data_IF_658620315392
#
_entry.id   IF_658620315392
#
_cell.length_a   1.000
_cell.length_b   1.000
_cell.length_c   1.000
_cell.angle_alpha   90.00
_cell.angle_beta   90.00
_cell.angle_gamma   90.00
#
_symmetry.space_group_name_H-M   'P 1'
#
loop_
_entity.id
_entity.type
_entity.pdbx_description
1 polymer ?
#
# COMPACT_ATOMS: atom_id res chain seq x y z
N UNK A 1 3.82 18.23 -3.77
CA UNK A 1 3.94 16.76 -3.57
C UNK A 1 5.64 16.86 -2.61
N UNK A 2 5.75 16.43 -1.73
CA UNK A 2 7.09 15.87 -1.01
C UNK A 2 7.24 14.64 -1.76
N UNK A 3 8.52 14.35 -2.15
CA UNK A 3 9.41 12.97 -2.66
C UNK A 3 9.99 12.06 -1.42
N UNK A 4 9.68 10.89 -1.08
CA UNK A 4 10.28 10.69 0.15
C UNK A 4 11.51 9.93 -0.87
N UNK A 5 11.97 8.84 -1.73
CA UNK A 5 12.49 8.62 -2.36
C UNK A 5 12.31 8.49 -3.93
N UNK A 6 13.67 8.51 -4.76
CA UNK A 6 12.98 8.31 -6.10
C UNK A 6 14.55 8.00 -6.97
N UNK A 7 14.02 7.03 -7.43
CA UNK A 7 15.59 6.48 -8.86
C UNK A 7 14.99 6.12 -10.08
N UNK A 8 15.88 7.25 -10.76
CA UNK A 8 15.68 7.02 -12.16
C UNK A 8 16.34 6.56 -13.18
N UNK A 9 15.85 5.50 -13.62
CA UNK A 9 16.35 4.15 -14.07
C UNK A 9 16.04 4.22 -15.65
N UNK A 10 15.21 3.40 -16.03
CA UNK A 10 14.67 2.97 -17.05
C UNK A 10 13.03 3.56 -17.61
N UNK A 11 12.71 3.04 -18.76
CA UNK A 11 11.06 3.75 -19.49
C UNK A 11 9.95 2.91 -18.20
N UNK A 12 10.31 1.41 -17.74
CA UNK A 12 9.10 1.25 -16.59
C UNK A 12 9.55 1.42 -15.55
N UNK A 13 8.27 2.23 -14.80
CA UNK A 13 8.39 3.06 -13.37
C UNK A 13 7.46 2.07 -12.64
N UNK A 14 7.58 2.12 -11.37
CA UNK A 14 6.58 2.17 -9.97
C UNK A 14 6.75 3.18 -9.38
N UNK A 15 5.59 3.61 -8.45
CA UNK A 15 5.01 3.93 -7.82
C UNK A 15 5.09 3.25 -6.62
N UNK A 16 5.35 3.65 -5.31
CA UNK A 16 5.45 2.76 -3.95
C UNK A 16 4.86 3.46 -3.42
N UNK A 17 3.49 3.52 -2.39
CA UNK A 17 2.82 3.77 -1.08
C UNK A 17 2.90 3.30 -0.78
N UNK A 18 2.61 4.19 0.83
CA UNK A 18 3.56 3.84 2.30
C UNK A 18 1.86 3.19 2.85
N UNK A 19 2.21 2.58 3.94
CA UNK A 19 0.79 2.77 4.82
C UNK A 19 0.26 3.98 5.83
N UNK A 20 -0.97 4.10 6.72
CA UNK A 20 -1.68 4.58 7.30
C UNK A 20 -0.48 4.99 8.34
N UNK A 21 0.02 6.48 9.17
CA UNK A 21 1.03 6.59 10.25
C UNK A 21 2.10 6.19 9.81
N UNK A 22 2.87 5.60 8.47
CA UNK A 22 4.07 5.01 8.35
C UNK A 22 4.34 6.05 7.38
N UNK A 23 5.94 5.62 6.34
CA UNK A 23 6.67 6.35 6.26
C UNK A 23 6.87 6.01 4.77
N UNK A 24 7.49 6.55 3.55
CA UNK A 24 8.05 6.01 2.42
C UNK A 24 9.37 5.15 2.21
N UNK A 25 9.54 5.01 3.97
CA UNK A 25 10.88 3.92 4.44
C UNK A 25 9.97 2.62 4.24
N UNK A 26 9.01 2.36 4.77
CA UNK A 26 8.34 1.08 4.37
C UNK A 26 8.74 0.23 3.47
N UNK A 27 7.84 1.01 2.13
CA UNK A 27 8.49 0.87 0.74
C UNK A 27 9.69 0.67 0.18
N UNK A 28 10.71 1.85 0.85
CA UNK A 28 11.88 2.03 -0.05
C UNK A 28 13.03 0.61 -0.14
N UNK A 29 12.77 -0.39 0.46
CA UNK A 29 13.32 -1.59 0.26
C UNK A 29 13.00 -2.37 -1.02
N UNK A 30 11.97 -2.24 -1.34
CA UNK A 30 11.20 -2.91 -2.54
C UNK A 30 11.69 -1.80 -3.34
N UNK A 31 11.50 -0.77 -3.52
CA UNK A 31 11.94 0.54 -4.01
C UNK A 31 13.31 0.46 -4.58
N UNK A 32 14.62 0.02 -3.76
CA UNK A 32 16.00 0.37 -4.24
C UNK A 32 16.30 -1.25 -4.60
N UNK A 33 15.45 -2.29 -4.53
CA UNK A 33 15.61 -3.63 -4.92
C UNK A 33 15.38 -3.56 -6.36
N UNK A 34 14.26 -2.92 -6.78
CA UNK A 34 13.90 -3.01 -8.02
C UNK A 34 14.03 -1.83 -8.88
N UNK A 35 14.64 -0.40 -8.40
CA UNK A 35 15.57 0.06 -9.17
C UNK A 35 17.33 -0.44 -9.41
N UNK A 36 17.47 -1.14 -8.47
CA UNK A 36 18.90 -1.98 -8.77
C UNK A 36 18.88 -2.84 -10.21
N UNK A 37 17.71 -3.20 -10.37
CA UNK A 37 16.99 -3.99 -11.39
C UNK A 37 16.99 -3.33 -12.93
N UNK A 38 17.06 -1.83 -12.56
CA UNK A 38 16.32 -1.07 -14.36
C UNK A 38 15.09 -0.45 -13.92
N UNK A 39 14.66 -0.65 -12.99
CA UNK A 39 13.22 -0.05 -13.05
C UNK A 39 13.13 1.15 -12.15
N UNK A 40 12.51 2.60 -12.82
CA UNK A 40 12.34 3.70 -12.47
C UNK A 40 11.27 3.35 -11.10
N UNK A 41 11.47 3.92 -9.56
CA UNK A 41 11.02 3.94 -8.45
C UNK A 41 10.23 5.25 -7.56
N UNK A 42 9.25 5.74 -7.09
CA UNK A 42 8.96 6.66 -6.74
C UNK A 42 8.15 6.12 -5.95
N UNK A 43 8.48 6.46 -4.39
CA UNK A 43 7.61 6.92 -3.30
C UNK A 43 7.56 8.32 -2.51
N UNK A 44 6.20 8.73 -2.65
CA UNK A 44 5.55 9.79 -2.57
C UNK A 44 5.63 10.38 -0.76
N UNK A 45 5.70 11.02 -0.18
CA UNK A 45 4.89 11.34 0.90
C UNK A 45 3.20 11.75 0.76
N UNK A 46 2.82 10.85 1.95
CA UNK A 46 1.45 11.11 1.52
C UNK A 46 0.63 12.54 2.79
N UNK A 47 -0.36 13.23 2.08
CA UNK A 47 -0.70 14.20 2.81
C UNK A 47 -0.65 14.00 4.44
N UNK A 48 -0.20 14.75 5.51
CA UNK A 48 -0.66 14.84 6.82
C UNK A 48 0.40 14.07 7.34
N UNK A 49 1.30 13.31 6.91
CA UNK A 49 2.73 12.13 6.79
C UNK A 49 3.60 12.56 7.37
N UNK A 50 4.46 12.20 8.13
CA UNK A 50 6.03 12.47 8.50
C UNK A 50 5.68 14.08 8.78
N UNK A 51 4.69 14.35 9.59
CA UNK A 51 4.26 15.63 10.61
C UNK A 51 4.54 15.35 11.95
N UNK A 52 2.75 15.12 12.19
CA UNK A 52 2.30 14.70 13.34
C UNK A 52 0.67 14.18 13.61
N UNK A 53 0.61 13.17 14.63
CA UNK A 53 -0.69 12.87 14.26
C UNK A 53 -1.60 13.88 14.05
N UNK A 54 -1.51 14.81 14.82
CA UNK A 54 -2.59 16.21 14.67
C UNK A 54 -2.80 16.57 13.44
N UNK A 55 -1.76 16.50 12.77
CA UNK A 55 -1.36 17.22 10.91
C UNK A 55 -2.29 16.17 9.88
N UNK A 56 -1.66 14.60 10.30
CA UNK A 56 -2.85 13.63 9.92
C UNK A 56 -4.19 13.91 9.76
N UNK A 57 -4.84 14.18 11.43
CA UNK A 57 -5.83 14.25 11.44
C UNK A 57 -7.00 15.19 10.66
N UNK A 58 -6.31 16.58 9.91
CA UNK A 58 -6.80 17.25 9.55
C UNK A 58 -6.88 17.00 8.15
N UNK A 59 -6.77 15.49 7.37
CA UNK A 59 -6.43 15.53 6.34
C UNK A 59 -7.95 14.56 5.68
N UNK A 60 -7.91 13.94 4.71
CA UNK A 60 -9.09 13.26 4.19
C UNK A 60 -8.54 12.15 3.20
N UNK A 61 -9.14 10.86 3.21
CA UNK A 61 -8.46 10.09 2.18
C UNK A 61 -7.97 10.65 0.85
N UNK A 62 -9.35 11.36 0.49
CA UNK A 62 -8.74 12.19 -1.16
C UNK A 62 -7.37 13.05 -1.30
N UNK A 63 -7.05 13.25 0.15
CA UNK A 63 -5.56 13.90 0.16
C UNK A 63 -4.60 13.51 -0.07
N UNK A 64 -5.08 12.35 0.65
CA UNK A 64 -4.07 11.18 0.53
C UNK A 64 -3.45 10.47 -0.84
N UNK A 65 -4.78 10.34 -1.83
CA UNK A 65 -5.19 9.77 -2.88
C UNK A 65 -4.41 10.72 -4.18
N UNK A 66 -4.82 12.23 -3.86
CA UNK A 66 -4.00 13.30 -4.69
C UNK A 66 -2.80 13.56 -4.56
N UNK A 67 -2.24 13.08 -3.21
CA UNK A 67 -0.37 13.06 -3.18
C UNK A 67 -0.22 11.63 -4.12
N UNK A 68 -0.45 10.92 -3.69
CA UNK A 68 -0.32 9.52 -4.64
C UNK A 68 -0.56 9.16 -6.36
N UNK A 69 -1.06 9.92 -6.89
CA UNK A 69 -1.63 11.07 -8.16
C UNK A 69 -0.54 11.77 -8.55
N UNK A 70 -0.44 12.82 -7.91
CA UNK A 70 1.15 13.37 -7.62
C UNK A 70 2.15 12.74 -8.57
N UNK A 71 2.14 11.66 -7.65
CA UNK A 71 3.40 10.64 -8.12
C UNK A 71 3.21 10.07 -9.14
N UNK A 72 2.32 9.44 -9.31
CA UNK A 72 1.62 8.90 -10.58
C UNK A 72 1.99 9.96 -12.12
N UNK A 73 1.48 11.11 -11.72
CA UNK A 73 1.92 12.11 -12.56
C UNK A 73 3.58 12.33 -13.20
N UNK A 74 4.01 12.15 -12.32
CA UNK A 74 5.51 12.86 -11.99
C UNK A 74 6.52 11.34 -12.93
N UNK A 75 6.23 9.83 -12.85
CA UNK A 75 5.95 8.82 -13.47
C UNK A 75 5.60 9.17 -15.14
N UNK A 76 4.55 9.27 -15.02
CA UNK A 76 4.00 9.79 -16.57
C UNK A 76 4.73 10.37 -17.47
N UNK A 77 5.66 11.33 -17.20
CA UNK A 77 5.96 12.30 -17.84
C UNK A 77 7.83 11.66 -18.46
N UNK A 78 8.04 10.46 -17.89
CA UNK A 78 9.19 9.70 -18.39
C UNK A 78 8.98 8.31 -18.13
N UNK A 79 7.99 7.56 -18.03
CA UNK A 79 8.16 5.58 -18.25
C UNK A 79 6.96 5.97 -18.67
N UNK A 80 7.29 4.37 -19.89
CA UNK A 80 5.81 4.14 -20.81
C UNK A 80 5.23 3.29 -20.43
N UNK A 81 5.39 2.55 -19.21
CA UNK A 81 5.08 1.36 -18.67
C UNK A 81 4.95 1.98 -16.91
N UNK A 82 3.65 1.47 -16.21
CA UNK A 82 3.75 2.43 -14.48
C UNK A 82 3.14 1.45 -14.25
N UNK A 83 3.73 0.67 -12.91
CA UNK A 83 3.23 0.18 -12.28
C UNK A 83 2.49 0.94 -11.16
N UNK A 84 2.02 0.43 -10.36
CA UNK A 84 0.99 1.11 -8.75
C UNK A 84 1.77 -0.36 -7.90
N UNK A 85 2.36 0.06 -6.84
CA UNK A 85 2.62 -0.82 -5.64
C UNK A 85 1.97 0.32 -4.30
N UNK A 86 1.39 -0.97 -3.07
CA UNK A 86 1.24 -0.11 -1.93
C UNK A 86 1.37 -0.99 -0.82
N UNK A 87 1.52 -0.73 0.60
CA UNK A 87 1.44 -1.56 1.58
C UNK A 87 -0.06 -0.72 2.60
N UNK A 88 -0.65 -1.80 2.93
CA UNK A 88 -1.43 -1.80 3.94
C UNK A 88 -2.16 -0.25 3.16
N UNK A 89 -2.92 1.18 4.06
CA UNK A 89 -3.63 2.13 3.02
C UNK A 89 -3.29 2.40 1.93
N UNK A 90 -1.88 2.44 1.70
CA UNK A 90 -1.28 2.82 0.03
C UNK A 90 -1.56 1.83 -0.70
N UNK A 91 -1.74 0.28 -0.21
CA UNK A 91 -2.42 -0.67 -1.28
C UNK A 91 -3.67 -0.11 -1.55
N UNK A 92 -4.69 0.02 -1.07
CA UNK A 92 -5.94 0.90 -1.27
C UNK A 92 -5.68 2.01 -2.41
N UNK A 93 -4.84 2.66 -1.55
CA UNK A 93 -4.40 4.04 -2.60
C UNK A 93 -3.93 3.08 -3.73
N UNK A 94 -3.32 2.75 -4.29
CA UNK A 94 -2.68 1.98 -5.25
C UNK A 94 -4.02 1.16 -6.06
N UNK A 95 -4.88 0.58 -5.49
CA UNK A 95 -5.72 -0.08 -6.69
C UNK A 95 -6.71 0.63 -6.52
N UNK A 96 -6.88 1.78 -5.90
CA UNK A 96 -7.56 3.33 -5.99
C UNK A 96 -7.83 3.69 -7.29
N UNK A 97 -5.81 3.82 -7.69
CA UNK A 97 -6.01 4.57 -8.62
C UNK A 97 -5.89 3.88 -9.77
N UNK A 98 -5.65 2.38 -10.11
CA UNK A 98 -5.61 1.35 -10.75
C UNK A 98 -7.08 1.52 -11.72
N UNK A 99 -7.79 1.73 -10.62
CA UNK A 99 -9.42 1.53 -11.23
C UNK A 99 -9.87 2.58 -11.92
N UNK A 100 -9.04 3.91 -11.65
CA UNK A 100 -9.38 5.18 -12.66
C UNK A 100 -8.46 5.78 -13.84
N UNK A 101 -7.05 5.15 -13.48
CA UNK A 101 -5.92 5.41 -14.32
C UNK A 101 -5.33 3.95 -15.43
N UNK A 102 -5.29 4.05 -16.30
CA UNK A 102 -4.48 2.96 -17.36
C UNK A 102 -3.43 3.18 -16.66
N UNK A 103 -2.64 1.52 -15.96
CA UNK A 103 -1.64 1.25 -15.78
C UNK A 103 -1.08 -0.08 -16.19
N UNK A 104 -0.12 -0.11 -16.10
CA UNK A 104 0.57 -1.73 -16.61
C UNK A 104 0.72 -2.78 -15.50
N UNK A 105 -0.07 -2.23 -14.44
CA UNK A 105 -0.35 -3.27 -13.54
C UNK A 105 -0.16 -3.01 -12.06
N UNK A 106 -0.84 -3.54 -10.74
CA UNK A 106 -0.98 -3.36 -9.46
C UNK A 106 -0.39 -4.53 -8.73
N UNK A 107 0.29 -4.18 -7.37
CA UNK A 107 1.02 -4.96 -6.70
C UNK A 107 0.26 -4.25 -5.19
N UNK A 108 -0.64 -5.00 -4.30
CA UNK A 108 -1.22 -5.07 -3.45
C UNK A 108 -0.46 -5.70 -2.34
N UNK A 109 -0.11 -5.62 -1.06
CA UNK A 109 0.83 -5.60 -0.34
C UNK A 109 -0.01 -5.21 1.68
N UNK A 110 -0.54 -6.49 1.70
CA UNK A 110 -1.48 -6.18 2.97
C UNK A 110 -2.47 -5.34 2.64
N UNK A 111 -2.93 -5.30 1.81
CA UNK A 111 -4.37 -4.21 1.57
C UNK A 111 -5.70 -4.62 2.19
N UNK A 112 -6.43 -3.68 2.65
CA UNK A 112 -7.49 -4.15 3.64
C UNK A 112 -8.52 -3.19 3.18
N UNK A 113 -10.31 -3.99 2.83
CA UNK A 113 -10.92 -3.79 2.56
C UNK A 113 -12.04 -4.78 3.68
N UNK A 114 -11.61 -5.37 4.77
CA UNK A 114 -12.50 -5.39 5.71
C UNK A 114 -11.69 -5.30 6.95
N UNK A 115 -12.63 -4.82 8.38
CA UNK A 115 -11.71 -5.15 9.95
C UNK A 115 -13.18 -5.52 10.29
N UNK A 116 -13.17 -6.75 10.63
CA UNK A 116 -13.73 -7.93 11.53
C UNK A 116 -13.98 -7.20 12.75
N UNK A 117 -13.54 -6.09 13.67
CA UNK A 117 -13.72 -5.25 14.81
C UNK A 117 -14.74 -4.43 14.92
N UNK A 118 -15.83 -4.75 15.86
CA UNK A 118 -16.83 -4.30 15.91
C UNK A 118 -16.82 -2.54 16.30
N UNK A 119 -15.83 -2.36 17.25
CA UNK A 119 -15.25 -1.23 17.48
C UNK A 119 -15.09 -0.12 16.34
N UNK A 120 -14.18 -0.82 15.35
CA UNK A 120 -13.79 -0.37 13.83
C UNK A 120 -15.25 -0.23 12.79
N UNK A 121 -16.09 -1.02 13.00
CA UNK A 121 -17.61 -0.83 12.05
C UNK A 121 -18.13 0.43 12.64
N UNK A 122 -18.38 0.73 14.14
CA UNK A 122 -18.45 1.53 15.11
C UNK A 122 -18.18 2.78 14.72
N UNK A 123 -16.77 2.68 14.26
CA UNK A 123 -15.95 4.11 14.83
C UNK A 123 -16.58 5.88 14.01
N UNK A 124 -16.93 5.18 12.70
CA UNK A 124 -18.32 6.51 12.79
C UNK A 124 -19.12 7.10 13.75
N UNK A 125 -19.85 6.39 14.72
CA UNK A 125 -20.38 6.84 15.93
C UNK A 125 -19.30 7.44 16.84
N UNK A 126 -17.90 6.58 17.15
CA UNK A 126 -17.84 6.42 18.15
C UNK A 126 -16.43 7.49 18.01
N UNK A 127 -16.11 8.51 16.66
CA UNK A 127 -14.99 8.93 16.78
C UNK A 127 -15.62 10.73 17.19
N UNK A 128 -16.35 10.54 17.88
CA UNK A 128 -16.87 11.85 18.63
C UNK A 128 -16.70 11.25 20.24
N UNK A 129 -16.09 10.45 20.67
CA UNK A 129 -16.47 9.97 22.10
C UNK A 129 -14.73 9.88 22.59
N UNK A 130 -13.90 8.97 21.94
CA UNK A 130 -12.75 8.74 21.89
C UNK A 130 -11.84 9.59 20.21
N UNK A 131 -10.50 10.05 20.94
CA UNK A 131 -9.62 10.99 20.33
C UNK A 131 -8.87 10.53 19.52
N UNK A 132 -8.24 8.94 20.26
CA UNK A 132 -7.03 8.65 20.41
C UNK A 132 -7.32 6.94 20.34
N UNK A 133 -6.54 6.07 19.56
CA UNK A 133 -6.47 4.92 19.56
C UNK A 133 -4.83 4.61 20.05
N UNK A 134 -4.48 3.87 20.70
CA UNK A 134 -3.36 3.17 21.17
C UNK A 134 -2.62 2.76 19.36
N UNK A 135 -1.21 2.55 20.10
CA UNK A 135 -0.34 2.54 18.39
C UNK A 135 -0.84 1.51 17.76
N UNK A 136 -0.71 1.66 16.85
CA UNK A 136 -0.29 0.55 15.85
C UNK A 136 1.08 0.22 15.34
N UNK A 137 1.99 1.09 16.42
CA UNK A 137 2.99 0.07 16.05
C UNK A 137 3.18 -0.99 16.35
N UNK A 138 3.50 -1.92 14.92
CA UNK A 138 3.66 -3.46 15.22
C UNK A 138 3.86 -3.83 13.26
N UNK A 139 3.55 -5.17 12.96
CA UNK A 139 3.58 -5.66 11.78
C UNK A 139 4.73 -6.07 11.36
N UNK A 140 5.97 -6.39 12.05
CA UNK A 140 7.24 -6.85 11.65
C UNK A 140 7.73 -7.52 12.59
N UNK A 141 7.94 -9.56 12.45
CA UNK A 141 7.81 -9.90 12.89
C UNK A 141 9.77 -10.35 13.14
N UNK A 142 10.60 -9.90 12.42
CA UNK A 142 11.92 -9.94 12.13
C UNK A 142 12.91 -8.61 12.79
N UNK A 143 13.10 -9.23 14.04
CA UNK A 143 13.83 -8.63 15.12
C UNK A 143 15.08 -7.68 14.45
N UNK A 144 15.86 -8.24 13.51
CA UNK A 144 16.49 -7.90 12.93
C UNK A 144 16.44 -6.44 12.11
N UNK A 145 14.98 -6.61 11.91
CA UNK A 145 14.36 -5.37 10.39
C UNK A 145 14.63 -4.13 11.22
N UNK A 146 14.99 -3.14 10.75
CA UNK A 146 15.28 -1.41 10.73
C UNK A 146 14.08 -0.92 11.52
N UNK A 147 14.20 0.06 12.83
CA UNK A 147 13.13 0.49 13.43
C UNK A 147 12.16 0.83 12.16
N UNK A 148 10.86 1.38 11.76
CA UNK A 148 10.19 2.21 10.59
C UNK A 148 9.89 2.91 11.65
N UNK A 149 10.04 4.57 11.31
CA UNK A 149 9.15 5.46 11.42
C UNK A 149 7.37 5.43 11.58
N UNK A 150 6.91 5.68 12.42
CA UNK A 150 5.44 5.52 12.47
C UNK A 150 5.19 6.77 13.72
N UNK A 151 3.52 6.68 13.33
CA UNK A 151 2.70 7.93 14.74
C UNK A 151 3.14 7.32 16.02
N UNK A 152 3.06 7.57 17.21
CA UNK A 152 2.99 6.78 18.48
C UNK A 152 1.03 6.46 18.54
N UNK A 153 0.70 7.21 17.90
CA UNK A 153 -0.96 6.50 18.09
C UNK A 153 -1.39 7.23 16.72
N UNK A 154 -2.79 6.89 16.33
CA UNK A 154 -3.82 7.09 15.45
C UNK A 154 -5.38 7.96 15.77
N UNK A 155 -6.04 9.06 15.57
CA UNK A 155 -6.31 9.33 15.96
C UNK A 155 -7.83 9.10 15.25
N UNK A 156 -8.79 8.66 16.05
CA UNK A 156 -10.00 7.73 15.13
C UNK A 156 -10.48 8.49 14.50
N UNK A 157 -10.58 9.82 13.73
CA UNK A 157 -10.86 10.78 12.76
C UNK A 157 -9.70 9.97 11.70
N UNK A 158 -8.79 9.69 11.97
CA UNK A 158 -7.63 9.14 10.71
C UNK A 158 -8.14 7.79 10.13
N UNK A 159 -8.60 7.17 11.30
CA UNK A 159 -9.42 5.53 11.07
C UNK A 159 -10.73 5.69 10.42
N UNK A 160 -11.59 7.07 10.48
CA UNK A 160 -12.98 6.51 9.87
C UNK A 160 -12.39 7.18 8.24
N UNK A 161 -11.91 8.02 7.88
CA UNK A 161 -11.12 8.08 6.65
C UNK A 161 -10.68 7.08 5.90
N UNK A 162 -9.70 6.79 6.64
CA UNK A 162 -9.20 5.10 6.08
C UNK A 162 -10.46 3.93 5.82
N UNK A 163 -11.63 4.33 6.65
CA UNK A 163 -13.06 3.13 6.58
C UNK A 163 -13.64 3.62 5.35
N UNK A 164 -13.30 4.72 4.99
CA UNK A 164 -14.05 5.23 3.86
C UNK A 164 -13.18 4.73 2.52
N UNK A 165 -12.36 5.29 2.72
CA UNK A 165 -11.29 4.36 1.71
C UNK A 165 -11.62 2.95 1.28
N UNK A 166 -11.61 2.46 2.38
CA UNK A 166 -11.73 0.96 2.22
C UNK A 166 -12.86 0.95 1.44
N UNK A 167 -13.97 0.94 1.67
CA UNK A 167 -15.30 1.27 1.13
C UNK A 167 -15.36 1.31 -0.42
N UNK A 168 -14.78 2.91 -0.72
CA UNK A 168 -14.16 2.95 -2.04
C UNK A 168 -14.02 1.76 -2.69
N UNK A 169 -12.51 1.50 -2.50
CA UNK A 169 -11.80 0.39 -3.09
C UNK A 169 -12.37 -1.17 -2.86
N UNK A 170 -12.96 -1.45 -2.05
CA UNK A 170 -14.21 -2.57 -1.99
C UNK A 170 -14.86 -2.11 -3.65
N UNK A 171 -15.33 -0.78 -3.76
CA UNK A 171 -16.19 -1.09 -4.87
C UNK A 171 -15.92 -0.65 -6.22
N UNK A 172 -14.21 -0.25 -6.21
CA UNK A 172 -13.31 0.12 -6.95
C UNK A 172 -12.93 -1.39 -7.78
N UNK A 173 -12.83 -2.30 -7.03
CA UNK A 173 -11.96 -3.84 -7.47
C UNK A 173 -12.65 -4.17 -8.58
N UNK A 174 -13.87 -3.92 -8.99
CA UNK A 174 -14.61 -5.09 -10.45
C UNK A 174 -13.89 -4.36 -10.83
N UNK A 175 -14.11 -3.05 -11.72
CA UNK A 175 -12.86 -2.18 -12.49
C UNK A 175 -11.61 -2.18 -12.62
N UNK A 176 -10.76 -2.39 -11.94
CA UNK A 176 -9.56 -2.72 -11.87
C UNK A 176 -9.65 -4.15 -13.50
N UNK A 177 -8.74 -3.92 -14.09
CA UNK A 177 -8.68 -4.86 -15.04
C UNK A 177 -7.21 -4.92 -15.88
N UNK A 178 -6.10 -4.08 -15.37
CA UNK A 178 -4.70 -3.90 -15.19
C UNK A 178 -4.29 -5.72 -14.51
N UNK A 179 -3.42 -6.26 -14.82
CA UNK A 179 -2.59 -7.32 -13.97
C UNK A 179 -2.64 -6.82 -12.37
N UNK A 180 -2.89 -7.83 -12.01
CA UNK A 180 -2.52 -7.97 -10.37
C UNK A 180 -1.80 -8.94 -9.38
N UNK A 181 -1.04 -8.41 -8.88
CA UNK A 181 -0.37 -9.15 -7.38
C UNK A 181 -0.83 -8.97 -6.33
N UNK A 182 -1.58 -9.79 -5.83
CA UNK A 182 -2.08 -9.36 -4.38
C UNK A 182 -1.15 -10.12 -3.52
N UNK A 183 -0.66 -9.74 -2.50
CA UNK A 183 0.14 -10.30 -1.06
C UNK A 183 -0.18 -10.20 0.25
N UNK A 184 -0.07 -11.00 0.74
CA UNK A 184 -0.50 -11.26 2.24
C UNK A 184 0.28 -11.96 3.05
N UNK A 185 0.93 -11.24 4.18
CA UNK A 185 1.17 -12.01 5.23
C UNK A 185 0.23 -13.26 6.23
N UNK A 186 0.73 -14.48 5.90
CA UNK A 186 -0.23 -15.52 6.97
C UNK A 186 -0.05 -14.91 8.55
N UNK A 187 0.65 -13.84 8.92
CA UNK A 187 0.80 -13.62 10.43
C UNK A 187 0.50 -12.15 10.66
N UNK A 188 0.13 -11.97 9.65
CA UNK A 188 -0.33 -9.89 9.73
C UNK A 188 -1.46 -9.95 10.88
N UNK A 189 -0.87 -9.19 11.85
CA UNK A 189 -1.53 -9.01 13.37
C UNK A 189 -2.24 -7.44 13.22
N UNK A 190 -2.29 -6.61 12.37
CA UNK A 190 -3.16 -5.90 11.63
C UNK A 190 -4.15 -5.50 10.71
N UNK A 191 -3.67 -6.06 9.25
CA UNK A 191 -4.61 -6.58 8.76
C UNK A 191 -4.83 -7.80 8.78
N UNK A 192 -6.47 -8.52 9.06
CA UNK A 192 -6.87 -10.31 8.87
C UNK A 192 -6.61 -10.53 7.42
N UNK A 193 -5.85 -11.58 7.59
CA UNK A 193 -5.05 -12.11 6.24
C UNK A 193 -6.27 -12.66 5.15
N UNK A 194 -7.15 -13.08 5.38
CA UNK A 194 -8.81 -13.04 4.26
C UNK A 194 -8.86 -11.99 3.62
N UNK A 195 -8.32 -10.80 3.58
CA UNK A 195 -8.55 -9.48 2.91
C UNK A 195 -7.45 -9.57 1.82
N UNK A 196 -6.55 -10.60 1.66
CA UNK A 196 -5.82 -11.08 0.36
C UNK A 196 -6.72 -11.77 -0.56
N UNK A 197 -7.58 -12.57 0.14
CA UNK A 197 -8.70 -13.70 -1.07
C UNK A 197 -10.07 -12.55 -1.29
N UNK A 198 -10.23 -11.47 -0.26
CA UNK A 198 -11.38 -10.59 -0.63
C UNK A 198 -11.24 -9.84 -1.90
N UNK A 199 -9.50 -9.06 -1.75
CA UNK A 199 -9.30 -8.73 -2.70
C UNK A 199 -9.00 -9.04 -4.33
N UNK A 200 -8.40 -10.67 -4.13
CA UNK A 200 -7.85 -11.66 -5.11
C UNK A 200 -9.56 -11.50 -5.92
N UNK A 201 -10.15 -12.22 -5.27
CA UNK A 201 -11.65 -12.55 -5.57
C UNK A 201 -12.44 -11.20 -6.49
N UNK A 202 -12.52 -9.87 -6.01
CA UNK A 202 -13.14 -8.63 -5.89
C UNK A 202 -12.59 -7.92 -7.12
N UNK A 203 -11.42 -8.61 -7.61
CA UNK A 203 -10.52 -7.71 -9.09
C UNK A 203 -10.86 -8.36 -9.90
N UNK A 204 -11.29 -7.40 -11.27
CA UNK A 204 -12.10 -7.29 -12.41
C UNK A 204 -10.49 -8.08 -13.04
N UNK A 205 -9.50 -8.34 -12.94
CA UNK A 205 -8.55 -8.35 -14.21
C UNK A 205 -8.61 -9.66 -14.01
N UNK A 206 -8.41 -10.09 -15.72
CA UNK A 206 -8.12 -11.61 -15.36
C UNK A 206 -6.90 -12.39 -15.96
N UNK A 207 -5.41 -11.88 -15.45
CA UNK A 207 -4.25 -11.85 -15.16
C UNK A 207 -4.45 -11.35 -13.76
N UNK A 208 -4.06 -12.50 -12.47
CA UNK A 208 -3.92 -11.51 -11.37
C UNK A 208 -3.47 -12.92 -10.43
N UNK A 209 -2.18 -12.95 -9.33
CA UNK A 209 -1.91 -13.66 -8.70
C UNK A 209 -2.02 -13.29 -7.13
N UNK A 210 -2.13 -14.31 -6.04
CA UNK A 210 -2.21 -13.97 -4.91
C UNK A 210 -1.03 -14.62 -4.34
N UNK A 211 -0.16 -14.50 -3.74
CA UNK A 211 0.96 -14.49 -3.03
C UNK A 211 0.67 -14.42 -1.22
N UNK A 212 0.49 -16.01 -0.54
CA UNK A 212 1.13 -15.68 1.12
C UNK A 212 1.99 -15.64 1.45
N UNK A 213 2.59 -15.26 2.47
CA UNK A 213 4.01 -15.12 2.49
C UNK A 213 3.91 -15.65 4.61
N UNK A 214 4.58 -16.57 4.76
CA UNK A 214 4.31 -17.51 5.98
C UNK A 214 4.44 -16.79 7.12
N UNK A 215 5.90 -16.43 7.49
CA UNK A 215 7.03 -15.69 8.39
C UNK A 215 6.34 -14.11 8.44
N UNK A 216 6.24 -13.50 7.41
CA UNK A 216 6.58 -12.15 7.39
C UNK A 216 4.39 -11.33 8.33
N UNK A 217 4.44 -10.70 8.84
CA UNK A 217 3.72 -9.61 9.52
C UNK A 217 2.92 -8.94 8.64
N UNK A 218 2.70 -7.75 8.95
CA UNK A 218 2.36 -6.66 8.23
C UNK A 218 3.10 -5.85 7.03
N UNK A 219 3.82 -5.21 7.67
CA UNK A 219 4.97 -4.78 7.19
C UNK A 219 5.55 -5.61 6.05
N UNK A 220 5.38 -6.08 5.42
CA UNK A 220 6.34 -7.34 4.32
C UNK A 220 7.19 -6.77 3.93
N UNK A 221 7.75 -5.54 2.98
CA UNK A 221 8.87 -5.06 2.39
C UNK A 221 10.37 -5.30 3.65
N UNK A 222 10.10 -4.96 4.77
CA UNK A 222 10.88 -5.08 6.08
C UNK A 222 11.16 -6.12 6.56
N UNK A 223 10.39 -7.58 6.22
CA UNK A 223 10.01 -8.20 7.29
C UNK A 223 10.47 -9.62 6.61
N UNK A 224 10.94 -10.58 7.22
CA UNK A 224 11.28 -11.90 6.84
C UNK A 224 11.23 -12.46 5.78
N UNK A 225 10.24 -12.20 5.19
CA UNK A 225 9.95 -12.62 3.65
C UNK A 225 10.14 -11.80 2.71
N UNK A 226 10.65 -10.78 3.08
CA UNK A 226 10.46 -9.67 2.14
C UNK A 226 11.50 -9.64 0.56
N UNK A 227 12.39 -10.69 0.44
CA UNK A 227 13.34 -11.02 -0.61
C UNK A 227 12.13 -12.32 -1.87
N UNK A 228 11.45 -12.43 -0.90
CA UNK A 228 10.52 -13.31 -1.67
C UNK A 228 9.61 -12.14 -2.50
N UNK A 229 9.21 -11.44 -1.56
CA UNK A 229 8.02 -10.54 -1.75
C UNK A 229 9.33 -9.91 -3.58
N UNK A 230 10.23 -9.14 -3.22
CA UNK A 230 10.99 -8.55 -3.95
C UNK A 230 11.23 -9.21 -5.69
N UNK A 231 11.94 -10.50 -5.14
CA UNK A 231 11.98 -11.18 -6.67
C UNK A 231 10.54 -11.11 -7.17
N UNK A 232 9.16 -12.10 -6.66
CA UNK A 232 8.14 -11.96 -7.31
C UNK A 232 7.39 -10.89 -7.97
N UNK A 233 7.89 -9.83 -7.13
CA UNK A 233 7.18 -7.92 -7.46
C UNK A 233 7.93 -7.84 -8.88
N UNK A 234 10.00 -8.16 -8.87
CA UNK A 234 10.56 -8.10 -10.38
C UNK A 234 10.11 -8.77 -10.98
N UNK A 235 9.58 -9.98 -11.23
CA UNK A 235 9.14 -11.14 -11.81
C UNK A 235 7.51 -10.24 -12.63
N UNK A 236 6.65 -10.43 -11.88
CA UNK A 236 5.43 -9.60 -12.00
C UNK A 236 5.55 -8.49 -12.86
N UNK A 237 6.89 -7.43 -12.51
CA UNK A 237 7.17 -5.95 -13.71
C UNK A 237 7.30 -6.69 -14.88
N UNK A 238 8.27 -7.70 -15.12
CA UNK A 238 9.26 -8.02 -16.38
C UNK A 238 8.25 -9.08 -16.97
N UNK A 239 6.83 -9.71 -16.62
CA UNK A 239 6.91 -10.25 -17.55
C UNK A 239 5.64 -9.60 -18.06
N UNK A 240 5.18 -8.07 -17.40
CA UNK A 240 3.92 -7.76 -18.11
C UNK A 240 2.66 -7.94 -17.25
N UNK A 241 3.23 -8.76 -15.95
CA UNK A 241 2.30 -8.76 -15.01
C UNK A 241 1.30 -10.55 -15.44
N UNK A 242 2.15 -11.08 -16.41
CA UNK A 242 1.74 -12.70 -16.72
C UNK A 242 2.38 -13.68 -15.54
N UNK A 243 3.40 -13.29 -14.66
CA UNK A 243 4.40 -14.14 -13.89
C UNK A 243 5.00 -13.96 -12.63
N UNK A 244 4.68 -14.91 -11.95
CA UNK A 244 5.46 -14.42 -10.65
C UNK A 244 6.16 -15.70 -10.19
N UNK A 245 5.95 -16.58 -10.45
CA UNK A 245 7.06 -18.18 -10.41
C UNK A 245 8.38 -18.29 -11.36
#
# INVERSE_FOLDING_TARGET
>A
MRIGFEARKGKTGILLIHGLTGTPSEVKPLGDYLAAKGISTLGPWLAGHGTSPEELTKTRWQDWAQSAREGLEILRKRCSKIYLGGLSMGADQALHLASHFPVAGVISMAGLIRIFDFRFNGIGVFRFLQKRTSNLAGGISDPSAPKHDTYPYVNTKSLYELKKLMRHVEDDLPYITAPALVVQGRKDSMVPPPNGDLIYQGLGSKVKHLLYLDRSDHVIPMDYDKEILFKKAYRFIQSGGQKIG
#
